data_IF_106678985669
#
_entry.id   IF_106678985669
#
_cell.length_a   1.000
_cell.length_b   1.000
_cell.length_c   1.000
_cell.angle_alpha   90.00
_cell.angle_beta   90.00
_cell.angle_gamma   90.00
#
_symmetry.space_group_name_H-M   'P 1'
#
loop_
_entity.id
_entity.type
_entity.pdbx_description
1 polymer ?
#
# COMPACT_ATOMS: atom_id res chain seq x y z
N UNK A 1 -4.31 -9.05 -10.07
CA UNK A 1 -5.05 -10.16 -10.51
C UNK A 1 -6.29 -10.22 -9.50
N UNK A 2 -7.21 -11.28 -9.69
CA UNK A 2 -8.25 -11.79 -8.55
C UNK A 2 -9.25 -11.01 -7.52
N UNK A 3 -8.71 -9.61 -7.50
CA UNK A 3 -9.41 -8.97 -6.69
C UNK A 3 -11.59 -8.65 -7.13
N UNK A 4 -11.81 -8.92 -6.09
CA UNK A 4 -12.93 -8.48 -5.24
C UNK A 4 -13.72 -7.66 -4.99
N UNK A 5 -14.56 -7.14 -4.99
CA UNK A 5 -15.31 -6.24 -3.73
C UNK A 5 -16.67 -7.41 -3.11
N UNK A 6 -17.08 -7.20 -1.70
CA UNK A 6 -18.69 -7.77 -1.44
C UNK A 6 -19.50 -6.83 -1.22
N UNK A 7 -20.78 -6.94 -1.51
CA UNK A 7 -21.88 -5.63 -1.42
C UNK A 7 -22.17 -6.41 -0.30
N UNK A 8 -22.67 -5.94 1.16
CA UNK A 8 -23.08 -5.80 2.22
C UNK A 8 -24.22 -5.40 2.54
N UNK A 9 -24.57 -4.36 2.37
CA UNK A 9 -25.83 -3.89 2.45
C UNK A 9 -26.27 -2.30 1.30
N UNK A 10 -27.68 -2.19 1.34
CA UNK A 10 -27.61 -0.86 0.94
C UNK A 10 -28.47 0.11 1.93
N UNK A 11 -28.61 1.14 2.30
CA UNK A 11 -28.90 2.02 3.06
C UNK A 11 -29.39 3.39 2.04
N UNK A 12 -30.84 3.87 1.81
CA UNK A 12 -31.13 4.77 0.97
C UNK A 12 -30.60 5.23 -0.24
N UNK A 13 -29.06 6.08 -0.05
CA UNK A 13 -28.63 6.67 -1.54
C UNK A 13 -27.08 6.01 -1.40
N UNK A 14 -26.79 5.58 -0.35
CA UNK A 14 -25.13 4.31 -0.49
C UNK A 14 -25.70 3.01 -0.52
N UNK A 15 -24.88 2.62 -0.77
CA UNK A 15 -24.54 1.07 -0.94
C UNK A 15 -22.84 0.75 0.21
N UNK A 16 -23.04 -0.27 0.98
CA UNK A 16 -22.06 -0.84 1.94
C UNK A 16 -21.39 -1.45 1.00
N UNK A 17 -19.77 -1.33 1.11
CA UNK A 17 -19.35 -2.45 -0.08
C UNK A 17 -17.96 -2.58 0.80
N UNK A 18 -17.26 -3.94 1.07
CA UNK A 18 -16.03 -4.68 1.92
C UNK A 18 -15.34 -4.30 0.78
N UNK A 19 -14.15 -3.60 0.56
CA UNK A 19 -13.10 -3.39 -0.04
C UNK A 19 -12.26 -5.07 0.05
N UNK A 20 -11.52 -5.21 -1.38
CA UNK A 20 -10.26 -6.34 -0.84
C UNK A 20 -9.10 -6.10 0.03
N UNK A 21 -9.20 -4.62 -0.01
CA UNK A 21 -8.39 -4.34 1.60
C UNK A 21 -8.97 -5.11 2.88
N UNK A 22 -10.05 -4.94 2.73
CA UNK A 22 -11.18 -4.99 4.26
C UNK A 22 -11.86 -3.99 4.56
N UNK A 23 -11.25 -2.68 4.21
CA UNK A 23 -11.72 -1.76 4.26
C UNK A 23 -13.36 -1.69 3.67
N UNK A 24 -14.39 -0.93 4.90
CA UNK A 24 -15.76 -1.08 4.51
C UNK A 24 -15.92 0.26 4.34
N UNK A 25 -16.61 0.90 2.87
CA UNK A 25 -17.33 1.81 2.75
C UNK A 25 -18.48 2.04 1.99
N UNK A 26 -18.95 3.05 2.00
CA UNK A 26 -20.30 3.53 1.42
C UNK A 26 -20.04 4.51 -0.19
N UNK A 27 -20.62 3.75 -1.05
CA UNK A 27 -20.46 4.19 -2.00
C UNK A 27 -21.76 4.79 -2.79
N UNK A 28 -22.09 5.71 -3.27
CA UNK A 28 -23.40 6.05 -4.22
C UNK A 28 -24.12 4.66 -4.79
N UNK A 29 -25.11 4.88 -4.93
CA UNK A 29 -26.27 3.54 -5.32
C UNK A 29 -26.20 3.37 -6.40
N UNK A 30 -25.76 5.41 -7.40
CA UNK A 30 -25.95 4.82 -8.68
C UNK A 30 -24.79 4.70 -9.43
N UNK A 31 -23.66 3.95 -8.66
CA UNK A 31 -22.62 3.57 -9.40
C UNK A 31 -22.50 2.31 -10.01
N UNK A 32 -22.33 2.27 -10.84
CA UNK A 32 -21.96 0.90 -11.68
C UNK A 32 -21.16 -0.05 -11.54
N UNK A 33 -21.10 -1.38 -11.36
CA UNK A 33 -20.21 -2.12 -10.96
C UNK A 33 -20.20 -3.29 -11.79
N UNK A 34 -19.62 -4.59 -12.21
CA UNK A 34 -19.68 -5.37 -12.62
C UNK A 34 -19.63 -6.74 -11.92
N UNK A 35 -20.32 -7.85 -12.19
CA UNK A 35 -20.60 -8.96 -11.37
C UNK A 35 -19.75 -9.84 -11.44
N UNK A 36 -18.56 -10.57 -10.60
CA UNK A 36 -17.82 -11.38 -10.52
C UNK A 36 -16.20 -11.27 -9.86
N UNK A 37 -15.48 -12.20 -10.19
CA UNK A 37 -14.06 -11.41 -9.67
C UNK A 37 -13.33 -11.08 -11.07
N UNK A 38 -12.08 -10.51 -10.69
CA UNK A 38 -11.09 -9.86 -11.76
C UNK A 38 -10.41 -11.57 -11.93
N UNK A 39 -9.94 -11.67 -13.26
CA UNK A 39 -9.72 -13.34 -13.76
C UNK A 39 -8.22 -13.46 -13.02
N UNK A 40 -7.08 -14.60 -13.12
CA UNK A 40 -5.69 -14.39 -13.72
C UNK A 40 -5.55 -14.66 -12.18
N UNK A 41 -6.30 -15.39 -10.57
CA UNK A 41 -6.23 -15.46 -10.09
C UNK A 41 -4.91 -15.83 -9.34
N UNK A 42 -3.88 -16.87 -10.25
CA UNK A 42 -2.48 -17.53 -9.74
C UNK A 42 -1.68 -16.58 -10.02
N UNK A 43 -1.83 -15.11 -10.57
CA UNK A 43 -0.73 -14.60 -10.93
C UNK A 43 -0.09 -13.87 -9.41
N UNK A 44 -0.27 -13.75 -8.55
CA UNK A 44 0.61 -13.53 -6.93
C UNK A 44 1.01 -15.05 -7.07
N UNK A 45 1.20 -16.31 -7.79
CA UNK A 45 1.84 -17.43 -6.95
C UNK A 45 3.07 -17.16 -7.85
N UNK A 46 3.30 -16.57 -8.95
CA UNK A 46 4.29 -16.11 -10.13
C UNK A 46 5.90 -15.92 -9.25
N UNK A 47 6.70 -16.35 -9.35
CA UNK A 47 7.94 -16.38 -9.02
C UNK A 47 8.78 -15.43 -10.04
N UNK A 48 9.18 -14.79 -10.53
CA UNK A 48 9.81 -13.74 -11.28
C UNK A 48 11.06 -14.66 -11.46
N UNK A 49 12.04 -15.42 -10.40
CA UNK A 49 13.38 -15.98 -10.99
C UNK A 49 14.71 -15.30 -11.05
N UNK A 50 14.41 -14.43 -12.25
CA UNK A 50 15.56 -13.82 -12.65
C UNK A 50 15.70 -11.97 -12.59
N UNK A 51 16.89 -11.41 -12.31
CA UNK A 51 16.63 -9.69 -12.40
C UNK A 51 16.48 -9.37 -13.40
N UNK A 52 16.79 -9.71 -14.05
CA UNK A 52 16.36 -9.43 -15.99
C UNK A 52 14.94 -9.38 -16.60
N UNK A 53 14.05 -10.50 -16.27
CA UNK A 53 12.59 -10.77 -15.61
C UNK A 53 11.96 -9.32 -15.21
N UNK A 54 12.55 -9.00 -14.12
CA UNK A 54 12.10 -7.58 -13.16
C UNK A 54 12.36 -6.54 -14.15
N UNK A 55 13.79 -6.14 -14.60
CA UNK A 55 13.67 -5.31 -15.58
C UNK A 55 12.98 -5.34 -16.46
N UNK A 56 12.52 -6.20 -17.67
CA UNK A 56 11.70 -6.22 -18.62
C UNK A 56 10.05 -5.92 -17.98
N UNK A 57 10.28 -5.60 -16.92
CA UNK A 57 8.56 -5.30 -16.40
C UNK A 57 9.11 -3.86 -15.73
N UNK A 58 10.10 -3.21 -16.23
CA UNK A 58 10.58 -1.76 -16.49
C UNK A 58 10.66 -0.96 -14.53
N UNK A 59 11.18 -2.39 -13.86
CA UNK A 59 11.70 -1.68 -12.78
C UNK A 59 12.79 -1.77 -12.75
N UNK A 60 13.64 -0.64 -11.91
CA UNK A 60 14.61 -0.33 -11.39
C UNK A 60 15.27 -1.12 -10.19
N UNK A 61 16.70 -1.33 -10.46
CA UNK A 61 17.54 -1.56 -8.90
C UNK A 61 17.33 -0.40 -7.81
N UNK A 62 16.54 -0.83 -6.55
CA UNK A 62 16.60 0.04 -5.44
C UNK A 62 17.76 -0.34 -4.58
N UNK A 63 18.72 0.83 -4.10
CA UNK A 63 19.42 0.33 -3.44
C UNK A 63 19.13 1.36 -2.06
N UNK A 64 19.47 -0.20 -0.73
CA UNK A 64 18.73 0.34 0.69
C UNK A 64 19.59 1.77 1.79
N UNK A 65 18.98 2.44 2.10
CA UNK A 65 19.26 3.32 2.89
C UNK A 65 20.72 3.36 3.98
N UNK A 66 20.14 2.11 4.25
CA UNK A 66 22.03 1.73 4.88
C UNK A 66 23.05 1.53 4.50
N UNK A 67 23.10 1.22 2.87
CA UNK A 67 24.37 1.35 2.36
C UNK A 67 24.93 2.60 2.04
N UNK A 68 24.03 4.02 1.84
CA UNK A 68 24.74 5.35 1.55
C UNK A 68 25.44 5.78 2.36
N UNK A 69 25.74 7.03 1.84
CA UNK A 69 26.28 8.05 3.39
C UNK A 69 25.59 8.80 3.84
N UNK A 70 25.87 9.29 4.91
CA UNK A 70 24.98 10.62 6.18
C UNK A 70 24.25 11.49 5.22
N UNK A 71 25.09 12.04 4.10
CA UNK A 71 24.01 12.57 3.59
C UNK A 71 22.83 12.62 2.17
N UNK A 72 23.08 11.06 2.25
CA UNK A 72 22.15 10.41 1.10
C UNK A 72 20.81 10.43 1.52
N UNK A 73 20.88 9.13 2.99
CA UNK A 73 19.91 8.66 3.77
C UNK A 73 20.29 9.22 5.09
N UNK A 74 19.05 8.92 6.15
CA UNK A 74 19.29 8.98 7.45
C UNK A 74 19.82 7.78 8.35
N UNK A 75 20.03 6.81 7.48
CA UNK A 75 20.41 5.35 7.85
C UNK A 75 21.88 5.21 7.48
N UNK A 76 22.74 6.31 6.66
CA UNK A 76 23.77 6.02 6.12
C UNK A 76 24.81 5.96 6.98
N UNK A 77 25.76 5.18 6.71
CA UNK A 77 27.24 5.56 7.19
C UNK A 77 27.83 4.78 8.16
N UNK A 78 28.54 4.96 9.48
CA UNK A 78 29.31 3.57 10.37
C UNK A 78 30.45 3.16 9.23
N UNK A 79 31.37 2.90 10.01
CA UNK A 79 32.53 2.65 9.58
C UNK A 79 32.50 0.48 8.84
N UNK A 80 31.07 0.48 8.97
CA UNK A 80 30.96 -1.13 8.56
C UNK A 80 29.24 -1.52 8.35
N UNK A 81 29.10 -2.63 8.57
CA UNK A 81 27.55 -3.17 8.47
C UNK A 81 26.94 -2.46 9.74
N UNK A 82 26.34 -1.14 9.95
CA UNK A 82 25.50 0.22 11.04
C UNK A 82 24.02 -0.82 11.34
N UNK A 83 23.72 -0.89 12.37
CA UNK A 83 21.86 -0.65 12.47
C UNK A 83 21.57 0.18 12.57
N UNK A 84 19.87 0.46 12.59
CA UNK A 84 19.38 1.80 12.19
C UNK A 84 19.84 3.30 13.10
N UNK A 85 19.89 2.57 13.84
CA UNK A 85 20.80 4.03 14.58
C UNK A 85 19.73 4.73 15.74
N UNK A 86 18.65 5.00 14.94
CA UNK A 86 17.88 6.18 15.39
C UNK A 86 16.64 5.13 16.37
N UNK A 87 15.63 6.08 16.55
CA UNK A 87 14.51 5.04 17.35
C UNK A 87 13.45 4.83 16.91
N UNK A 88 13.25 4.97 15.33
CA UNK A 88 12.47 4.31 14.31
C UNK A 88 12.98 4.32 12.98
N UNK A 89 13.09 3.95 12.56
CA UNK A 89 13.24 3.67 10.98
C UNK A 89 12.86 4.79 10.44
N UNK A 90 13.53 5.77 9.60
CA UNK A 90 12.95 6.34 9.17
C UNK A 90 13.06 6.44 7.68
N UNK A 91 12.57 7.60 6.48
CA UNK A 91 11.96 7.34 4.81
C UNK A 91 13.53 8.68 4.67
N UNK A 92 14.29 8.03 3.37
CA UNK A 92 15.54 8.99 2.83
C UNK A 92 15.07 10.39 2.87
N UNK A 93 13.55 11.24 3.36
CA UNK A 93 13.44 12.42 3.96
C UNK A 93 13.38 12.56 5.34
N UNK A 94 13.80 11.63 6.13
CA UNK A 94 13.47 11.51 7.37
C UNK A 94 12.06 11.86 8.30
N UNK A 95 11.13 11.33 7.43
CA UNK A 95 9.68 10.83 8.36
C UNK A 95 9.74 9.48 8.56
N UNK A 96 9.00 9.03 9.96
CA UNK A 96 9.14 7.62 10.02
C UNK A 96 8.50 6.44 9.30
N UNK A 97 9.16 5.57 9.05
CA UNK A 97 8.65 4.67 7.96
C UNK A 97 7.72 3.35 8.25
N UNK A 98 7.45 3.17 9.61
CA UNK A 98 6.82 2.04 10.11
C UNK A 98 5.79 2.72 11.25
N UNK A 99 4.18 2.19 11.25
CA UNK A 99 3.43 2.70 12.16
C UNK A 99 2.99 4.23 12.11
N UNK A 100 3.46 4.89 11.50
CA UNK A 100 2.91 6.34 10.83
C UNK A 100 1.55 6.48 10.38
N UNK A 101 0.27 7.16 10.53
CA UNK A 101 -0.61 7.21 9.94
C UNK A 101 -0.44 8.46 8.87
N UNK A 102 -0.27 8.05 7.65
CA UNK A 102 0.37 9.33 6.40
C UNK A 102 -1.61 10.00 5.58
N UNK A 103 -2.81 9.51 6.13
CA UNK A 103 -3.66 9.72 5.78
C UNK A 103 -4.03 11.02 6.28
N UNK A 104 -4.31 12.01 5.40
CA UNK A 104 -4.97 13.31 5.89
C UNK A 104 -6.15 12.89 6.18
N UNK A 105 -6.12 13.52 7.90
CA UNK A 105 -7.85 13.84 8.94
C UNK A 105 -8.83 14.25 8.11
N UNK A 106 -8.83 15.22 7.75
CA UNK A 106 -9.49 16.31 7.26
C UNK A 106 -10.40 16.12 5.91
N UNK A 107 -10.26 14.97 5.42
CA UNK A 107 -10.21 14.57 4.15
C UNK A 107 -12.33 14.00 3.48
N UNK A 108 -12.84 15.01 2.88
CA UNK A 108 -14.26 15.12 2.80
C UNK A 108 -14.57 13.29 2.96
N UNK A 109 -13.57 12.43 2.14
CA UNK A 109 -13.93 10.87 1.94
C UNK A 109 -13.97 10.08 3.38
N UNK A 110 -13.60 10.96 4.25
CA UNK A 110 -13.50 10.28 6.12
C UNK A 110 -15.27 9.66 6.22
N UNK A 111 -16.13 10.81 5.72
CA UNK A 111 -16.84 10.60 6.15
C UNK A 111 -18.03 9.05 5.65
N UNK A 112 -17.41 8.91 4.50
CA UNK A 112 -17.88 7.28 3.51
C UNK A 112 -17.44 6.26 4.00
N UNK A 113 -16.02 6.10 5.16
CA UNK A 113 -15.45 4.86 5.46
C UNK A 113 -16.27 4.26 6.99
N UNK A 114 -16.57 3.40 7.36
CA UNK A 114 -17.44 2.89 8.21
C UNK A 114 -16.22 2.03 9.14
N UNK A 115 -15.23 1.38 8.89
CA UNK A 115 -14.06 0.54 9.18
C UNK A 115 -13.10 0.61 8.82
N UNK A 116 -12.04 0.96 9.21
CA UNK A 116 -10.43 0.73 8.22
C UNK A 116 -9.77 -0.21 8.88
N UNK A 117 -8.70 -0.54 8.19
CA UNK A 117 -7.92 -2.00 8.14
C UNK A 117 -6.80 -1.61 9.19
N UNK A 118 -6.83 -0.37 9.18
CA UNK A 118 -5.41 0.16 10.05
C UNK A 118 -6.01 1.35 11.04
#
# INVERSE_FOLDING_TARGET
AGNMAQLMGKEEKYALIRLPSGEMRKVPIICMATIGQVGNIDHENVNIGKAGRKRHMGWRPTVRGSVMNPCDHPHGGGEGKSPVGMASPVTPWGKPALGYKTRKQKKASTKFIIKRVN
#
